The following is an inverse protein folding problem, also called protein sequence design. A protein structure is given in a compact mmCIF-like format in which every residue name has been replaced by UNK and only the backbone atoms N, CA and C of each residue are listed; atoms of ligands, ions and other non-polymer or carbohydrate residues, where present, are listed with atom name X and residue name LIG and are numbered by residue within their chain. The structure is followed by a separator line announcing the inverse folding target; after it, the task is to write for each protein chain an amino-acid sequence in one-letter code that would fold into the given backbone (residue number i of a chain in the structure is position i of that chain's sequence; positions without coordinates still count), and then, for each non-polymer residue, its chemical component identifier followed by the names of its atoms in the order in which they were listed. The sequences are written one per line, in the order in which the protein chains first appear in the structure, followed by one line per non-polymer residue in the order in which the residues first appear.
data_IF_145521897315
#
_entry.id   IF_145521897315
#
_cell.length_a   1.000
_cell.length_b   1.000
_cell.length_c   1.000
_cell.angle_alpha   90.00
_cell.angle_beta   90.00
_cell.angle_gamma   90.00
#
_symmetry.space_group_name_H-M   'P 1'
#
loop_
_entity.id
_entity.type
_entity.pdbx_description
1 polymer ?
#
# COMPACT_ATOMS: atom_id res chain seq x y z
N UNK A 1 -7.39 -11.17 13.54
CA UNK A 1 -7.67 -9.95 13.74
C UNK A 1 -6.25 -9.31 14.22
N UNK A 2 -5.67 -9.88 15.21
CA UNK A 2 -4.37 -9.48 16.24
C UNK A 2 -3.04 -9.14 15.18
N UNK A 3 -2.97 -10.05 14.34
CA UNK A 3 -2.14 -10.31 13.12
C UNK A 3 -1.98 -9.34 12.50
N UNK A 4 -3.20 -8.92 11.95
CA UNK A 4 -3.07 -8.23 11.30
C UNK A 4 -2.75 -6.72 11.64
N UNK A 5 -3.17 -5.81 12.79
CA UNK A 5 -2.90 -4.98 13.45
C UNK A 5 -1.32 -4.48 14.15
N UNK A 6 -0.82 -5.58 14.48
CA UNK A 6 0.38 -5.55 14.91
C UNK A 6 1.94 -5.31 13.97
N UNK A 7 1.52 -6.23 12.48
CA UNK A 7 2.60 -5.64 11.57
C UNK A 7 2.26 -4.42 11.10
N UNK A 8 1.55 -3.29 11.35
CA UNK A 8 1.59 -2.25 10.96
C UNK A 8 2.39 -1.48 11.93
N UNK A 9 1.84 -1.70 13.16
CA UNK A 9 2.22 -0.94 14.83
C UNK A 9 3.50 -1.39 14.65
N UNK A 10 4.33 -2.64 14.26
CA UNK A 10 5.58 -2.54 14.56
C UNK A 10 6.25 -1.97 13.34
N UNK A 11 5.68 -1.93 12.06
CA UNK A 11 6.51 -1.19 10.92
C UNK A 11 6.50 0.05 11.01
N UNK A 12 5.42 0.86 11.59
CA UNK A 12 5.49 2.63 11.89
C UNK A 12 5.66 2.51 13.34
N UNK A 13 6.49 1.54 13.89
CA UNK A 13 7.43 1.96 15.34
C UNK A 13 8.99 2.06 14.37
N UNK A 14 9.28 1.25 13.78
CA UNK A 14 10.74 1.29 13.07
C UNK A 14 10.69 2.53 12.08
N UNK A 15 9.51 3.08 11.38
CA UNK A 15 9.62 3.93 10.48
C UNK A 15 9.81 5.16 11.33
N UNK A 16 9.22 5.64 12.74
CA UNK A 16 9.57 6.70 13.58
C UNK A 16 10.87 6.45 14.19
N UNK A 17 11.09 5.48 14.27
CA UNK A 17 12.41 5.82 15.06
C UNK A 17 13.81 5.89 14.30
N UNK A 18 13.52 6.07 13.14
CA UNK A 18 15.03 5.86 12.48
C UNK A 18 15.53 7.00 11.38
N UNK A 19 14.00 7.31 10.70
CA UNK A 19 14.90 7.72 8.96
C UNK A 19 13.85 9.15 8.97
N UNK A 20 12.66 9.42 9.62
CA UNK A 20 12.13 10.94 9.17
C UNK A 20 11.15 11.06 8.29
N UNK A 21 9.80 11.42 8.36
CA UNK A 21 8.43 11.20 7.58
C UNK A 21 8.56 11.12 6.25
N UNK A 22 9.64 12.31 5.53
CA UNK A 22 9.81 12.26 4.54
C UNK A 22 10.29 10.75 3.23
N UNK A 23 11.61 10.55 4.11
CA UNK A 23 12.18 9.22 4.07
C UNK A 23 11.55 8.03 3.68
N UNK A 24 10.55 7.66 4.87
CA UNK A 24 9.83 6.58 5.46
C UNK A 24 9.10 6.66 4.31
N UNK A 25 8.09 7.53 3.44
CA UNK A 25 7.28 7.85 2.67
C UNK A 25 8.14 7.21 1.14
N UNK A 26 9.32 7.63 0.59
CA UNK A 26 9.92 7.39 -0.54
C UNK A 26 10.40 5.90 0.04
N UNK A 27 11.14 5.48 1.21
CA UNK A 27 11.23 4.17 0.99
C UNK A 27 10.23 3.02 1.71
N UNK A 28 8.83 3.11 1.96
CA UNK A 28 7.93 2.38 1.89
C UNK A 28 6.79 2.53 0.65
N UNK A 29 6.83 3.17 -0.24
CA UNK A 29 6.51 3.39 -1.50
C UNK A 29 7.45 2.80 -2.49
N UNK A 30 8.89 2.61 -2.19
CA UNK A 30 9.48 1.76 -2.93
C UNK A 30 9.57 0.14 -2.57
N UNK A 31 9.18 -0.08 -1.54
CA UNK A 31 8.72 -1.27 -0.59
C UNK A 31 7.44 -1.67 -1.33
N UNK A 32 6.76 -1.24 -1.29
CA UNK A 32 5.29 -0.94 -1.86
C UNK A 32 5.25 -1.86 -3.55
N UNK A 33 5.98 -0.98 -4.24
CA UNK A 33 6.28 -1.25 -5.54
C UNK A 33 6.67 -2.28 -5.99
N UNK A 34 8.01 -3.01 -4.97
CA UNK A 34 8.29 -4.71 -5.09
C UNK A 34 7.33 -5.25 -4.63
N UNK A 35 6.94 -5.04 -3.46
CA UNK A 35 6.08 -6.08 -3.29
C UNK A 35 4.76 -6.48 -4.02
N UNK A 36 4.21 -5.54 -4.62
CA UNK A 36 3.51 -5.78 -5.94
C UNK A 36 3.93 -6.40 -7.51
N UNK A 37 5.20 -6.04 -7.32
CA UNK A 37 5.67 -6.73 -8.32
C UNK A 37 6.00 -8.11 -8.45
N UNK A 38 6.41 -8.50 -7.24
CA UNK A 38 6.79 -9.75 -6.49
C UNK A 38 5.88 -10.64 -6.58
N UNK A 39 4.07 -9.80 -6.11
CA UNK A 39 3.06 -10.76 -5.87
C UNK A 39 2.61 -10.83 -7.70
N UNK A 40 2.67 -9.83 -8.24
CA UNK A 40 2.29 -10.16 -9.95
C UNK A 40 3.35 -11.62 -10.46
N UNK A 41 4.41 -11.41 -10.50
CA UNK A 41 5.20 -12.44 -10.67
C UNK A 41 4.84 -13.62 -10.06
N UNK A 42 4.57 -13.68 -8.93
CA UNK A 42 4.06 -15.31 -8.33
C UNK A 42 2.82 -15.58 -8.90
N UNK A 43 1.67 -14.63 -9.09
CA UNK A 43 0.68 -14.64 -10.08
C UNK A 43 0.60 -15.16 -11.64
N UNK A 44 1.51 -14.64 -12.35
CA UNK A 44 2.57 -15.37 -13.58
C UNK A 44 2.89 -16.22 -13.38
N UNK A 45 3.70 -17.05 -12.61
CA UNK A 45 4.21 -18.61 -12.49
C UNK A 45 3.04 -19.29 -12.26
N UNK A 46 1.78 -19.21 -11.58
CA UNK A 46 0.65 -19.55 -11.32
C UNK A 46 -0.48 -20.10 -12.86
N UNK A 47 -0.05 -18.58 -13.04
CA UNK A 47 -0.72 -18.98 -14.49
C UNK A 47 -0.78 -19.53 -15.33
N UNK A 48 0.65 -19.89 -15.67
CA UNK A 48 1.50 -20.34 -16.97
C UNK A 48 1.68 -21.99 -16.29
N UNK A 49 1.16 -22.25 -15.37
CA UNK A 49 1.19 -23.63 -15.27
C UNK A 49 2.54 -24.24 -15.21
N UNK A 50 3.69 -23.57 -14.75
CA UNK A 50 5.31 -23.95 -14.45
C UNK A 50 5.32 -24.98 -13.41
N UNK A 51 5.04 -26.17 -13.19
CA UNK A 51 5.62 -27.64 -12.68
C UNK A 51 6.88 -27.63 -11.96
N UNK A 52 7.90 -26.57 -12.57
CA UNK A 52 9.18 -26.90 -11.94
C UNK A 52 9.74 -26.44 -10.66
N UNK A 53 8.38 -25.53 -10.21
CA UNK A 53 9.44 -25.16 -8.34
C UNK A 53 8.25 -25.94 -7.89
N UNK A 54 8.55 -26.49 -6.33
CA UNK A 54 8.37 -27.43 -5.64
C UNK A 54 7.00 -26.47 -5.54
N UNK A 55 5.86 -26.83 -4.77
CA UNK A 55 4.49 -26.03 -4.76
C UNK A 55 4.79 -25.41 -3.27
N UNK A 56 5.64 -25.86 -2.54
CA UNK A 56 5.88 -25.05 -1.54
C UNK A 56 6.70 -23.71 -1.38
N UNK A 57 7.64 -24.07 -2.44
CA UNK A 57 8.45 -22.27 -2.83
C UNK A 57 8.01 -21.00 -3.31
N UNK A 58 7.03 -21.56 -4.32
CA UNK A 58 5.71 -20.42 -4.75
C UNK A 58 4.87 -20.15 -3.70
N UNK A 59 4.33 -21.00 -2.87
CA UNK A 59 3.34 -20.46 -1.32
C UNK A 59 4.14 -19.71 -0.30
N UNK A 60 5.47 -20.13 -0.85
CA UNK A 60 6.74 -18.94 0.45
C UNK A 60 6.37 -17.86 -0.06
N UNK A 61 6.66 -17.97 -1.31
CA UNK A 61 7.29 -16.32 -2.29
C UNK A 61 5.84 -15.88 -2.76
N UNK A 62 5.00 -16.21 -2.48
CA UNK A 62 3.63 -15.74 -2.28
C UNK A 62 3.31 -15.01 -1.29
N UNK A 63 3.60 -15.66 0.25
CA UNK A 63 3.13 -15.46 1.18
C UNK A 63 4.44 -13.94 1.59
N UNK A 64 5.29 -14.27 1.09
CA UNK A 64 6.93 -13.12 1.77
C UNK A 64 6.21 -12.00 0.62
N UNK A 65 5.78 -11.96 -0.68
CA UNK A 65 5.31 -10.72 -1.18
C UNK A 65 4.23 -10.38 -0.49
N UNK A 66 3.11 -10.72 -0.24
CA UNK A 66 2.04 -10.26 0.57
C UNK A 66 2.27 -9.31 2.11
N UNK A 67 3.50 -10.30 2.63
CA UNK A 67 3.96 -9.72 4.04
C UNK A 67 4.91 -8.14 3.63
N UNK A 68 5.29 -8.13 3.10
CA UNK A 68 6.01 -6.90 1.97
C UNK A 68 5.62 -5.96 1.41
N UNK A 69 4.10 -6.33 1.04
CA UNK A 69 3.05 -5.30 0.82
C UNK A 69 2.56 -4.27 2.41
N UNK A 70 1.91 -5.46 2.80
CA UNK A 70 1.55 -5.05 4.28
C UNK A 70 2.23 -4.32 5.23
N UNK A 71 3.32 -4.74 5.47
CA UNK A 71 5.20 -3.41 5.92
C UNK A 71 4.57 -2.33 5.27
N UNK A 72 4.54 -2.10 4.24
CA UNK A 72 4.86 -0.79 3.06
C UNK A 72 3.81 -0.37 3.10
N UNK A 73 2.64 -0.67 3.53
CA UNK A 73 1.09 -0.23 3.39
C UNK A 73 1.43 0.50 5.18
N UNK A 74 1.61 -0.54 5.94
CA UNK A 74 2.08 0.04 7.35
C UNK A 74 2.39 1.38 7.55
N UNK A 75 3.59 1.64 7.30
CA UNK A 75 5.00 3.02 7.11
C UNK A 75 3.94 4.05 6.32
N UNK A 76 3.35 3.98 4.82
CA UNK A 76 3.19 4.97 4.14
C UNK A 76 2.26 5.91 4.55
N UNK A 77 0.91 5.22 5.00
CA UNK A 77 -0.34 5.34 5.72
C UNK A 77 -0.24 6.45 6.19
N UNK A 78 0.26 5.88 8.10
CA UNK A 78 0.42 7.27 8.67
C UNK A 78 1.81 8.45 8.51
N UNK A 79 2.59 7.79 7.85
CA UNK A 79 4.11 8.93 7.56
C UNK A 79 2.70 10.00 6.79
N UNK A 80 2.52 9.65 5.58
CA UNK A 80 1.68 10.49 4.75
C UNK A 80 0.68 11.68 5.10
N UNK A 81 -0.17 10.55 6.24
CA UNK A 81 -0.70 11.58 7.20
C UNK A 81 -0.53 12.29 7.93
N UNK A 82 0.47 12.16 8.49
CA UNK A 82 1.57 13.23 9.08
C UNK A 82 1.73 14.44 8.41
N UNK A 83 2.57 13.72 7.12
CA UNK A 83 3.19 15.06 6.60
C UNK A 83 2.98 15.78 6.05
N UNK A 84 1.42 15.47 5.42
CA UNK A 84 0.07 16.50 4.97
C UNK A 84 -0.09 17.32 6.12
N UNK A 85 -0.65 16.74 7.58
CA UNK A 85 -0.61 17.64 8.65
C UNK A 85 0.40 18.26 9.10
N UNK A 86 1.28 18.59 8.91
CA UNK A 86 2.58 19.17 9.02
C UNK A 86 2.62 20.69 8.19
N UNK A 87 1.68 20.32 6.62
CA UNK A 87 1.73 21.32 5.80
C UNK A 87 1.10 22.84 6.35
N UNK A 88 0.50 22.58 7.64
CA UNK A 88 -0.41 24.01 8.24
C UNK A 88 0.24 24.34 9.29
N UNK A 89 0.33 25.53 9.86
CA UNK A 89 0.56 26.14 10.77
C UNK A 89 -0.24 25.90 11.88
N UNK A 90 -0.37 25.41 13.18
CA UNK A 90 -1.12 25.56 14.28
C UNK A 90 -1.78 27.09 15.12
N UNK A 91 -0.44 27.88 14.81
CA UNK A 91 -0.35 29.26 14.92
C UNK A 91 -1.23 29.64 14.55
N UNK A 92 -1.65 29.78 12.86
CA UNK A 92 -2.64 30.69 12.63
C UNK A 92 -4.44 29.79 12.54
N UNK A 93 -5.39 30.65 13.00
CA UNK A 93 -6.25 29.95 13.01
C UNK A 93 -7.00 29.66 11.34
N UNK A 94 -6.80 30.25 10.19
CA UNK A 94 -7.34 29.90 9.50
C UNK A 94 -6.58 29.02 8.46
N UNK A 95 -5.90 29.01 8.92
CA UNK A 95 -4.70 27.61 8.20
C UNK A 95 -5.23 25.98 9.23
N UNK A 96 -5.37 26.87 10.58
CA UNK A 96 -6.07 25.65 10.93
C UNK A 96 -7.30 24.55 10.51
N UNK A 97 -8.21 25.78 10.24
CA UNK A 97 -10.05 25.38 9.46
C UNK A 97 -9.37 25.22 8.17
N UNK A 98 -8.39 24.78 7.38
CA UNK A 98 -8.22 24.80 5.77
C UNK A 98 -7.69 23.12 6.23
N UNK A 99 -6.89 23.15 7.01
CA UNK A 99 -6.45 21.92 7.60
C UNK A 99 -7.59 20.30 7.92
N UNK A 100 -8.69 21.06 8.62
CA UNK A 100 -9.54 20.15 8.62
C UNK A 100 -10.52 20.18 7.36
N UNK A 101 -10.55 21.26 6.28
CA UNK A 101 -10.80 20.59 5.69
C UNK A 101 -10.72 20.31 4.42
N UNK A 102 -8.51 19.64 4.29
CA UNK A 102 -8.29 18.89 4.16
C UNK A 102 -8.54 17.78 4.14
N UNK A 103 -8.50 17.50 5.44
CA UNK A 103 -8.85 16.30 5.38
C UNK A 103 -10.17 15.26 5.89
N UNK A 104 -11.23 16.48 5.78
CA UNK A 104 -12.29 15.47 5.31
C UNK A 104 -12.23 15.47 3.74
N UNK A 105 -11.75 16.44 2.68
CA UNK A 105 -11.80 16.18 1.53
C UNK A 105 -11.23 14.85 1.16
N UNK A 106 -9.87 14.72 2.07
CA UNK A 106 -9.02 13.37 1.97
C UNK A 106 -9.79 12.04 2.59
N UNK A 107 -10.02 11.86 3.02
CA UNK A 107 -11.50 10.82 3.82
C UNK A 107 -12.36 10.32 2.92
N UNK A 108 -13.06 11.61 2.13
CA UNK A 108 -14.23 11.62 1.45
C UNK A 108 -13.40 11.09 0.20
N UNK A 109 -12.22 11.54 -0.56
CA UNK A 109 -11.57 10.80 -1.47
C UNK A 109 -11.41 9.31 -1.53
N UNK A 110 -10.70 8.82 -0.42
CA UNK A 110 -10.38 7.28 0.31
C UNK A 110 -11.00 6.91 -0.23
N UNK A 111 -12.72 7.19 1.16
CA UNK A 111 -13.63 6.19 1.21
C UNK A 111 -14.15 5.71 -0.43
N UNK A 112 -14.84 6.89 -1.15
CA UNK A 112 -15.02 6.72 -2.30
C UNK A 112 -14.27 5.82 -3.73
N UNK A 113 -12.51 6.77 -3.37
CA UNK A 113 -12.05 5.73 -4.12
C UNK A 113 -11.96 4.10 -3.97
N UNK A 114 -11.87 4.11 -2.37
CA UNK A 114 -11.96 2.03 -1.79
C UNK A 114 -13.19 1.59 -2.70
N UNK A 115 -14.50 2.23 -2.80
CA UNK A 115 -15.34 1.45 -2.90
C UNK A 115 -15.69 1.56 -4.21
N UNK A 116 -15.10 2.27 -5.25
CA UNK A 116 -14.94 1.52 -7.11
C UNK A 116 -13.58 1.47 -6.65
N UNK A 117 -12.56 1.06 -6.31
CA UNK A 117 -11.45 -0.16 -6.25
C UNK A 117 -12.02 -1.47 -6.01
N UNK A 118 -13.35 -1.47 -4.85
CA UNK A 118 -13.63 -2.76 -4.50
C UNK A 118 -14.33 -3.33 -5.78
N UNK A 119 -15.14 -2.53 -6.33
CA UNK A 119 -15.95 -3.04 -7.36
C UNK A 119 -15.53 -3.77 -8.72
N UNK A 120 -14.07 -2.80 -9.16
CA UNK A 120 -13.44 -2.79 -10.36
C UNK A 120 -12.08 -3.88 -9.94
N UNK A 121 -11.64 -4.01 -8.78
CA UNK A 121 -10.52 -5.17 -8.69
C UNK A 121 -11.28 -6.27 -8.35
N UNK A 122 -12.17 -6.65 -7.82
CA UNK A 122 -12.93 -7.45 -7.87
C UNK A 122 -13.10 -8.30 -9.46
N UNK A 123 -13.80 -7.14 -9.91
CA UNK A 123 -14.19 -7.52 -11.56
C UNK A 123 -13.18 -7.86 -12.30
N UNK A 124 -11.97 -7.61 -11.96
CA UNK A 124 -10.65 -7.51 -12.76
C UNK A 124 -10.11 -9.09 -12.53
N UNK A 125 -10.22 -9.15 -11.38
CA UNK A 125 -9.57 -10.54 -10.74
C UNK A 125 -10.68 -11.74 -10.79
N UNK A 126 -12.09 -11.94 -10.94
CA UNK A 126 -12.73 -12.82 -11.38
C UNK A 126 -12.98 -13.24 -12.86
N UNK A 127 -12.95 -11.75 -13.43
CA UNK A 127 -13.38 -12.06 -15.48
C UNK A 127 -11.58 -11.60 -16.08
N UNK A 128 -10.85 -11.41 -15.78
CA UNK A 128 -10.04 -11.25 -16.19
C UNK A 128 -8.76 -11.89 -15.83
N UNK A 129 -8.30 -12.10 -14.26
CA UNK A 129 -7.17 -12.99 -14.03
C UNK A 129 -6.85 -12.20 -12.98
N UNK A 130 -5.67 -12.98 -12.08
CA UNK A 130 -5.38 -12.26 -10.76
C UNK A 130 -3.85 -11.52 -11.45
N UNK A 131 -3.58 -12.20 -12.58
CA UNK A 131 -1.93 -11.49 -13.14
C UNK A 131 -2.47 -9.88 -13.35
N UNK A 132 -3.35 -9.97 -13.92
CA UNK A 132 -3.81 -8.06 -14.42
C UNK A 132 -4.22 -7.09 -13.07
N UNK A 133 -4.99 -8.12 -12.06
CA UNK A 133 -5.59 -7.63 -10.79
C UNK A 133 -4.76 -7.20 -9.64
N UNK A 134 -3.00 -7.92 -9.48
CA UNK A 134 -2.30 -7.72 -9.24
C UNK A 134 -0.98 -6.25 -9.81
N UNK A 135 -0.98 -6.76 -11.13
CA UNK A 135 -0.20 -6.06 -12.15
C UNK A 135 -0.48 -4.37 -12.50
N UNK A 136 -1.53 -4.09 -12.88
CA UNK A 136 -1.89 -2.86 -12.83
C UNK A 136 -1.68 -2.39 -11.51
N UNK A 137 -2.62 -2.38 -10.53
CA UNK A 137 -1.78 -1.52 -8.92
C UNK A 137 -0.36 -1.29 -9.67
N UNK A 138 0.75 -2.22 -9.94
CA UNK A 138 2.51 -1.93 -10.07
C UNK A 138 2.87 -1.19 -10.62
N UNK A 139 1.72 -0.73 -11.66
CA UNK A 139 2.26 0.10 -12.66
C UNK A 139 2.53 1.95 -11.68
N UNK A 140 4.18 1.97 -11.62
CA UNK A 140 4.00 3.41 -10.74
C UNK A 140 3.63 4.76 -11.51
N UNK A 141 1.95 5.10 -11.70
CA UNK A 141 1.46 6.17 -11.95
C UNK A 141 1.96 7.33 -10.90
N UNK A 142 2.83 7.09 -9.82
CA UNK A 142 3.04 7.97 -8.80
C UNK A 142 4.31 8.40 -9.79
N UNK A 143 4.90 8.52 -10.63
CA UNK A 143 6.55 8.49 -10.97
C UNK A 143 6.42 9.26 -12.39
N UNK A 144 5.22 10.23 -12.59
CA UNK A 144 4.94 10.96 -13.59
C UNK A 144 4.23 12.03 -13.27
#
# INVERSE_FOLDING_TARGET
MLTASLVPLLGAFVADSFLGRYRTIIISSLIYTLGLGLLTLSAVFTSLGSTNSPPQIQIMFFFFSLYLVAVAQGGHKPCVQAFGADQFDYDDPEECQAKSSFFNWWFCCVSCGTTVNLVVLIYIQDNLGWVLGFGIPCLPWELL
#
